data_IF_872809969885
#
_entry.id   IF_872809969885
#
_cell.length_a   1.000
_cell.length_b   1.000
_cell.length_c   1.000
_cell.angle_alpha   90.00
_cell.angle_beta   90.00
_cell.angle_gamma   90.00
#
_symmetry.space_group_name_H-M   'P 1'
#
loop_
_entity.id
_entity.type
_entity.pdbx_description
1 polymer ?
#
# COMPACT_ATOMS: atom_id res chain seq x y z
N UNK A 1 29.26 14.11 23.20
CA UNK A 1 28.09 14.57 22.85
C UNK A 1 27.62 14.79 21.26
N UNK A 2 26.15 14.06 20.86
CA UNK A 2 25.26 13.36 20.16
C UNK A 2 24.68 14.58 20.62
N UNK A 3 24.05 15.64 19.76
CA UNK A 3 23.02 16.51 18.91
C UNK A 3 23.27 16.74 17.65
N UNK A 4 22.45 15.70 17.11
CA UNK A 4 22.04 16.01 15.40
C UNK A 4 20.56 16.34 15.44
N UNK A 5 19.87 17.13 16.09
CA UNK A 5 18.65 17.57 15.99
C UNK A 5 18.47 18.84 14.33
N UNK A 6 19.28 17.74 13.74
CA UNK A 6 18.14 18.40 12.30
C UNK A 6 17.11 17.10 12.06
N UNK A 7 16.40 17.80 10.94
CA UNK A 7 15.05 16.66 10.71
C UNK A 7 15.86 15.85 9.93
N UNK A 8 16.27 14.50 10.26
CA UNK A 8 16.71 13.14 9.39
C UNK A 8 15.53 12.98 8.57
N UNK A 9 15.89 11.80 7.85
CA UNK A 9 15.12 11.62 6.97
C UNK A 9 15.38 10.27 6.35
N UNK A 10 15.02 9.32 5.37
CA UNK A 10 15.22 8.18 4.67
C UNK A 10 15.61 8.72 3.13
N UNK A 11 16.84 8.26 2.72
CA UNK A 11 17.38 8.53 1.29
C UNK A 11 16.92 7.07 0.63
N UNK A 12 16.16 7.10 -0.58
CA UNK A 12 15.80 6.28 -1.23
C UNK A 12 16.03 6.62 -2.85
N UNK A 13 16.00 5.28 -3.61
CA UNK A 13 15.94 5.41 -5.23
C UNK A 13 15.13 6.34 -5.76
N UNK A 14 13.90 6.75 -4.98
CA UNK A 14 13.20 8.21 -5.27
C UNK A 14 13.33 9.48 -5.01
N UNK A 15 14.22 9.71 -4.22
CA UNK A 15 15.04 10.48 -3.71
C UNK A 15 14.68 10.49 -1.89
N UNK A 16 15.18 11.72 -1.55
CA UNK A 16 15.20 12.04 0.21
C UNK A 16 13.67 12.69 0.46
N UNK A 17 13.43 11.71 1.80
CA UNK A 17 12.31 11.90 2.30
C UNK A 17 11.55 12.76 3.86
N UNK A 18 11.96 13.26 4.30
CA UNK A 18 11.83 13.58 5.43
C UNK A 18 11.10 12.90 6.70
N UNK A 19 11.28 12.72 7.74
CA UNK A 19 10.43 12.08 8.80
C UNK A 19 9.28 12.44 9.05
N UNK A 20 8.29 11.29 9.11
CA UNK A 20 7.19 11.51 8.65
C UNK A 20 6.48 11.51 7.67
N UNK A 21 6.89 11.79 6.79
CA UNK A 21 6.93 12.36 5.29
C UNK A 21 6.13 10.55 5.12
N UNK A 22 5.16 11.30 3.92
CA UNK A 22 4.03 9.87 3.32
C UNK A 22 4.03 10.48 1.88
N UNK A 23 3.94 8.99 0.91
CA UNK A 23 4.43 9.18 -0.25
C UNK A 23 4.10 8.20 -1.00
N UNK A 24 3.45 8.20 -1.99
CA UNK A 24 2.89 7.15 -2.84
C UNK A 24 3.60 6.61 -4.27
N UNK A 25 4.36 5.15 -4.12
CA UNK A 25 4.84 4.96 -5.02
C UNK A 25 4.10 4.00 -5.87
N UNK A 26 5.00 3.38 -6.70
CA UNK A 26 4.31 2.70 -8.14
C UNK A 26 3.77 1.01 -7.30
N UNK A 27 2.88 1.02 -8.00
CA UNK A 27 2.06 -0.43 -7.66
C UNK A 27 1.22 -0.54 -6.71
N UNK A 28 0.47 0.21 -5.96
CA UNK A 28 -0.26 0.56 -5.38
C UNK A 28 0.09 0.71 -3.68
N UNK A 29 0.95 1.10 -3.78
CA UNK A 29 1.68 0.95 -2.26
C UNK A 29 1.99 2.48 -1.53
N UNK A 30 1.20 2.80 -0.18
CA UNK A 30 2.20 3.71 0.65
C UNK A 30 3.10 3.45 1.63
N UNK A 31 4.06 4.64 1.27
CA UNK A 31 5.13 4.84 1.90
C UNK A 31 5.55 5.81 2.98
N UNK A 32 6.06 5.48 4.18
CA UNK A 32 6.39 6.51 5.55
C UNK A 32 7.67 6.56 5.85
N UNK A 33 8.79 7.73 5.60
CA UNK A 33 9.83 7.69 6.16
C UNK A 33 9.71 7.37 7.59
N UNK A 34 10.12 6.44 8.49
CA UNK A 34 9.58 6.36 10.43
C UNK A 34 11.30 6.81 10.78
N UNK A 35 11.21 7.07 12.08
CA UNK A 35 12.62 7.59 12.79
C UNK A 35 12.57 6.18 13.82
N UNK A 36 13.10 5.55 14.10
CA UNK A 36 13.21 4.24 15.21
C UNK A 36 14.77 4.00 15.70
N UNK A 37 15.01 4.14 16.85
CA UNK A 37 15.72 3.88 17.90
C UNK A 37 17.46 4.71 16.72
N UNK A 38 17.36 5.91 16.56
CA UNK A 38 18.47 6.39 16.06
C UNK A 38 18.77 6.32 14.59
N UNK A 39 17.70 5.59 13.75
CA UNK A 39 17.98 5.20 12.83
C UNK A 39 16.16 5.44 11.47
N UNK A 40 16.53 5.63 10.23
CA UNK A 40 15.51 6.38 9.63
C UNK A 40 15.56 4.96 8.70
N UNK A 41 13.98 4.48 8.66
CA UNK A 41 13.53 3.40 7.62
C UNK A 41 12.34 3.66 6.87
N UNK A 42 12.64 3.13 6.01
CA UNK A 42 11.25 3.05 4.83
C UNK A 42 10.39 1.80 5.47
N UNK A 43 8.72 2.49 5.90
CA UNK A 43 8.16 1.73 6.05
C UNK A 43 7.16 1.89 4.85
N UNK A 44 6.53 0.62 4.79
CA UNK A 44 6.05 0.44 2.76
C UNK A 44 4.57 -0.31 3.34
N UNK A 45 3.36 -0.04 2.95
CA UNK A 45 1.82 -0.48 2.95
C UNK A 45 1.81 -0.70 1.57
N UNK A 46 1.20 -1.99 1.59
CA UNK A 46 0.65 -2.75 0.32
C UNK A 46 -0.93 -3.60 0.43
N UNK A 47 -1.33 -3.52 -0.39
CA UNK A 47 -2.24 -4.23 -0.18
C UNK A 47 -2.12 -5.78 -0.32
N UNK A 48 -2.80 -6.44 1.04
CA UNK A 48 -2.47 -8.01 1.11
C UNK A 48 -3.79 -8.55 0.72
N UNK A 49 -3.62 -8.98 -0.16
CA UNK A 49 -5.00 -9.70 -1.08
C UNK A 49 -4.52 -11.37 -0.73
N UNK A 50 -4.97 -12.26 -0.19
CA UNK A 50 -5.30 -13.54 0.49
C UNK A 50 -6.84 -14.01 -0.14
N UNK A 51 -7.24 -14.44 -1.45
CA UNK A 51 -8.16 -15.42 -1.29
C UNK A 51 -8.27 -16.70 -0.94
N UNK A 52 -8.95 -17.07 0.21
CA UNK A 52 -8.30 -18.96 0.81
C UNK A 52 -9.96 -19.40 -0.17
N UNK A 53 -10.83 -19.05 -0.82
CA UNK A 53 -12.13 -19.86 -1.72
C UNK A 53 -11.69 -19.80 -3.27
N UNK A 54 -10.95 -20.49 -3.83
CA UNK A 54 -11.19 -20.86 -5.38
C UNK A 54 -12.46 -21.36 -6.07
N UNK A 55 -13.55 -21.48 -5.13
CA UNK A 55 -15.03 -21.83 -5.56
C UNK A 55 -15.54 -20.73 -6.11
N UNK A 56 -15.33 -19.67 -5.40
CA UNK A 56 -16.27 -18.47 -5.65
C UNK A 56 -15.73 -17.53 -7.06
N UNK A 57 -16.58 -17.83 -8.25
CA UNK A 57 -16.42 -17.07 -9.56
C UNK A 57 -16.43 -15.35 -9.23
N UNK A 58 -15.00 -14.72 -8.53
CA UNK A 58 -14.84 -13.48 -8.08
C UNK A 58 -14.44 -12.87 -9.22
N UNK A 59 -14.65 -11.48 -9.41
CA UNK A 59 -14.16 -10.71 -10.30
C UNK A 59 -13.52 -9.85 -9.74
N UNK A 60 -11.99 -9.38 -9.93
CA UNK A 60 -10.88 -8.44 -9.55
C UNK A 60 -11.59 -7.32 -9.90
N UNK A 61 -11.45 -6.26 -9.25
CA UNK A 61 -11.44 -5.00 -10.09
C UNK A 61 -10.49 -3.83 -9.01
N UNK A 62 -9.33 -3.38 -9.65
CA UNK A 62 -8.67 -2.58 -9.65
C UNK A 62 -8.94 -1.02 -10.79
N UNK A 63 -8.65 -0.12 -9.51
CA UNK A 63 -8.48 1.35 -10.53
C UNK A 63 -7.15 1.42 -10.04
N UNK A 64 -6.39 1.53 -11.15
CA UNK A 64 -4.74 2.20 -11.64
C UNK A 64 -4.78 3.38 -11.35
N UNK A 65 -5.75 4.05 -11.26
CA UNK A 65 -5.45 5.06 -11.42
C UNK A 65 -5.64 6.26 -10.17
N UNK A 66 -6.16 5.09 -9.21
CA UNK A 66 -6.35 5.66 -7.39
C UNK A 66 -4.42 5.89 -7.10
N UNK A 67 -4.89 6.42 -6.22
CA UNK A 67 -3.66 6.19 -4.92
C UNK A 67 -4.06 5.34 -4.00
N UNK A 68 -3.26 4.34 -3.06
CA UNK A 68 -3.35 3.64 -2.00
C UNK A 68 -4.12 4.52 -0.97
N UNK A 69 -4.99 3.96 -0.05
CA UNK A 69 -5.53 2.10 -0.17
C UNK A 69 -6.33 2.03 -1.20
N UNK A 70 -7.03 3.59 -2.13
CA UNK A 70 -8.38 3.70 -3.19
C UNK A 70 -7.64 2.73 -4.13
N UNK A 71 -6.70 2.45 -5.42
CA UNK A 71 -6.10 1.68 -5.89
C UNK A 71 -5.99 -0.20 -5.51
N UNK A 72 -6.61 -0.30 -4.53
CA UNK A 72 -6.25 -1.89 -3.97
C UNK A 72 -7.33 -2.76 -4.46
N UNK A 73 -7.26 -3.98 -4.83
CA UNK A 73 -7.93 -4.72 -5.47
C UNK A 73 -8.82 -5.07 -4.26
N UNK A 74 -10.28 -5.01 -4.88
CA UNK A 74 -11.80 -5.25 -4.07
C UNK A 74 -12.25 -6.27 -5.23
N UNK A 75 -12.56 -7.12 -4.46
CA UNK A 75 -13.28 -8.89 -4.91
C UNK A 75 -14.79 -8.48 -4.90
N UNK A 76 -15.08 -8.58 -6.35
CA UNK A 76 -16.62 -8.73 -6.58
C UNK A 76 -17.44 -10.29 -6.64
N UNK A 77 -17.44 -10.87 -5.42
CA UNK A 77 -17.49 -12.57 -5.41
C UNK A 77 -19.21 -12.05 -6.10
N UNK A 78 -19.75 -13.56 -6.76
CA UNK A 78 -21.40 -13.87 -7.11
C UNK A 78 -21.49 -14.47 -6.19
N UNK A 79 -22.80 -14.20 -5.35
CA UNK A 79 -22.81 -15.57 -3.98
C UNK A 79 -23.21 -16.81 -5.20
N UNK A 80 -23.85 -16.55 -5.92
CA UNK A 80 -24.33 -18.03 -6.63
C UNK A 80 -23.62 -18.87 -7.54
N UNK A 81 -22.01 -18.35 -7.76
CA UNK A 81 -20.94 -18.75 -8.43
C UNK A 81 -21.31 -19.57 -9.76
N UNK A 82 -22.80 -18.81 -10.40
CA UNK A 82 -23.43 -19.23 -11.92
C UNK A 82 -23.06 -18.38 -12.72
N UNK A 83 -22.44 -16.46 -12.38
CA UNK A 83 -21.96 -16.01 -13.09
C UNK A 83 -23.40 -14.97 -13.59
N UNK A 84 -24.56 -15.03 -12.66
CA UNK A 84 -25.38 -14.30 -13.21
C UNK A 84 -25.27 -12.63 -12.80
N UNK A 85 -25.88 -12.03 -13.10
CA UNK A 85 -26.01 -10.19 -12.54
C UNK A 85 -26.38 -10.63 -11.66
N UNK A 86 -26.08 -9.99 -10.31
CA UNK A 86 -27.03 -9.74 -9.28
C UNK A 86 -27.60 -8.21 -9.84
N UNK A 87 -28.97 -8.82 -9.99
CA UNK A 87 -29.41 -7.23 -10.09
C UNK A 87 -29.61 -5.66 -8.91
#
# INVERSE_FOLDING_TARGET
MFQANGPGGCDTKEGFYFAGQTWYARGCRRRKCIHFRGTFFTETDSCDTEIFNTTYRCVVQVDTTAQYPACCPTYKCNPDNLGNAVK
#
